data_IF_654301144405
#
_entry.id   IF_654301144405
#
_cell.length_a   1.000
_cell.length_b   1.000
_cell.length_c   1.000
_cell.angle_alpha   90.00
_cell.angle_beta   90.00
_cell.angle_gamma   90.00
#
_symmetry.space_group_name_H-M   'P 1'
#
loop_
_entity.id
_entity.type
_entity.pdbx_description
1 polymer ?
#
# COMPACT_ATOMS: atom_id res chain seq x y z
N UNK A 1 -31.94 -43.38 -42.83
CA UNK A 1 -30.41 -42.92 -42.35
C UNK A 1 -30.21 -41.53 -42.27
N UNK A 2 -29.11 -41.34 -41.68
CA UNK A 2 -29.00 -39.68 -40.85
C UNK A 2 -30.04 -39.13 -40.09
N UNK A 3 -29.40 -38.66 -38.24
CA UNK A 3 -28.50 -37.75 -38.12
C UNK A 3 -27.54 -38.73 -36.75
N UNK A 4 -26.95 -38.69 -36.05
CA UNK A 4 -25.85 -37.66 -35.39
C UNK A 4 -26.26 -37.00 -34.47
N UNK A 5 -26.11 -37.26 -33.35
CA UNK A 5 -24.77 -37.69 -32.27
C UNK A 5 -24.44 -36.18 -32.15
N UNK A 6 -24.51 -35.51 -30.72
CA UNK A 6 -24.01 -34.46 -30.43
C UNK A 6 -23.67 -34.81 -28.39
N UNK A 7 -22.50 -35.73 -28.74
CA UNK A 7 -22.09 -35.88 -27.00
C UNK A 7 -21.48 -34.90 -27.32
N UNK A 8 -22.01 -33.57 -25.75
CA UNK A 8 -21.78 -32.38 -25.40
C UNK A 8 -20.40 -33.11 -24.14
N UNK A 9 -19.11 -32.82 -25.13
CA UNK A 9 -17.80 -32.87 -24.16
C UNK A 9 -17.69 -31.71 -23.46
N UNK A 10 -18.36 -31.72 -22.63
CA UNK A 10 -18.03 -30.64 -21.54
C UNK A 10 -16.84 -31.11 -20.95
N UNK A 11 -15.68 -30.56 -21.89
CA UNK A 11 -14.44 -30.27 -21.57
C UNK A 11 -14.15 -29.58 -20.04
N UNK A 12 -14.13 -30.05 -19.20
CA UNK A 12 -13.79 -29.42 -17.91
C UNK A 12 -12.09 -28.89 -18.15
N UNK A 13 -11.75 -27.74 -18.74
CA UNK A 13 -11.17 -26.87 -18.38
C UNK A 13 -10.44 -26.66 -17.05
N UNK A 14 -9.36 -27.06 -16.50
CA UNK A 14 -8.91 -26.84 -15.27
C UNK A 14 -9.07 -25.10 -15.37
N UNK A 15 -9.69 -24.67 -14.15
CA UNK A 15 -8.97 -23.32 -13.82
C UNK A 15 -7.93 -23.15 -13.49
N UNK A 16 -6.62 -22.55 -14.93
CA UNK A 16 -5.52 -23.01 -14.56
C UNK A 16 -5.23 -21.79 -13.94
N UNK A 17 -4.71 -21.78 -12.54
CA UNK A 17 -4.04 -20.64 -11.97
C UNK A 17 -3.54 -20.21 -12.68
N UNK A 18 -3.25 -19.00 -13.65
CA UNK A 18 -2.30 -18.58 -14.40
C UNK A 18 -0.97 -18.30 -14.07
N UNK A 19 0.15 -19.23 -14.68
CA UNK A 19 1.13 -18.92 -13.70
C UNK A 19 1.77 -17.62 -14.29
N UNK A 20 3.02 -16.83 -13.12
CA UNK A 20 3.26 -15.81 -13.71
C UNK A 20 3.46 -15.80 -14.73
N UNK A 21 4.15 -16.11 -15.65
CA UNK A 21 4.45 -16.03 -16.82
C UNK A 21 3.07 -16.58 -18.06
N UNK A 22 2.37 -16.47 -17.66
CA UNK A 22 0.91 -16.45 -18.84
C UNK A 22 0.52 -14.47 -18.63
N UNK A 23 0.80 -13.62 -17.91
CA UNK A 23 0.08 -12.27 -17.63
C UNK A 23 1.19 -11.51 -17.90
N UNK A 24 2.06 -12.08 -19.44
CA UNK A 24 2.81 -10.97 -20.39
C UNK A 24 3.86 -11.66 -21.01
N UNK A 25 5.18 -10.62 -21.83
CA UNK A 25 5.89 -11.34 -22.55
C UNK A 25 6.82 -12.05 -21.96
N UNK A 26 7.77 -12.96 -22.21
CA UNK A 26 8.48 -13.34 -22.07
C UNK A 26 9.74 -12.37 -21.30
N UNK A 27 10.53 -12.78 -20.04
CA UNK A 27 11.05 -12.18 -19.56
C UNK A 27 11.70 -12.62 -17.99
N UNK A 28 12.31 -11.56 -17.18
CA UNK A 28 12.21 -12.34 -16.01
C UNK A 28 11.95 -11.19 -14.85
N UNK A 29 11.35 -12.27 -13.65
CA UNK A 29 10.47 -11.40 -13.05
C UNK A 29 11.24 -11.73 -11.64
N UNK A 30 11.48 -10.75 -10.83
CA UNK A 30 11.49 -11.55 -9.49
C UNK A 30 10.06 -12.09 -8.19
N UNK A 31 10.51 -12.88 -7.45
CA UNK A 31 9.75 -13.72 -6.81
C UNK A 31 9.25 -12.43 -5.67
N UNK A 32 7.88 -12.99 -5.06
CA UNK A 32 7.65 -11.54 -3.91
C UNK A 32 8.64 -11.40 -3.24
N UNK A 33 9.15 -12.66 -2.51
CA UNK A 33 10.31 -12.43 -1.23
C UNK A 33 11.95 -12.12 -1.58
N UNK A 34 11.92 -11.97 -2.80
CA UNK A 34 12.86 -11.68 -3.60
C UNK A 34 13.85 -12.19 -3.05
N UNK A 35 13.65 -13.57 -3.09
CA UNK A 35 14.76 -14.43 -3.10
C UNK A 35 15.12 -15.15 -4.48
N UNK A 36 14.16 -15.36 -5.12
CA UNK A 36 14.65 -15.82 -6.35
C UNK A 36 13.73 -14.92 -7.46
N UNK A 37 13.69 -15.99 -8.88
CA UNK A 37 13.39 -15.02 -9.55
C UNK A 37 12.74 -15.86 -10.96
N UNK A 38 11.09 -16.01 -11.72
CA UNK A 38 10.79 -16.37 -12.88
C UNK A 38 11.53 -16.25 -14.24
N UNK A 39 12.30 -16.95 -14.93
CA UNK A 39 12.38 -16.88 -16.52
C UNK A 39 11.36 -17.33 -16.95
N UNK A 40 10.60 -16.26 -17.82
CA UNK A 40 9.52 -16.89 -18.82
C UNK A 40 10.27 -16.82 -19.95
N UNK A 41 10.55 -17.76 -20.57
CA UNK A 41 11.02 -18.31 -22.13
C UNK A 41 9.78 -18.39 -22.64
N UNK A 42 9.92 -18.59 -24.27
CA UNK A 42 9.18 -18.78 -25.32
C UNK A 42 9.53 -19.84 -25.64
N UNK A 43 8.92 -21.12 -25.90
CA UNK A 43 9.64 -22.20 -26.85
C UNK A 43 8.85 -22.05 -27.89
N UNK A 44 9.96 -22.17 -28.97
CA UNK A 44 8.75 -21.71 -30.49
C UNK A 44 8.63 -23.26 -30.82
N UNK A 45 9.03 -24.41 -30.33
CA UNK A 45 8.60 -26.01 -30.49
C UNK A 45 7.37 -25.95 -30.36
N UNK A 46 6.82 -25.76 -28.77
CA UNK A 46 5.80 -26.33 -28.50
C UNK A 46 4.60 -24.68 -28.43
N UNK A 47 4.84 -23.56 -29.01
CA UNK A 47 4.35 -22.17 -28.91
C UNK A 47 3.69 -21.76 -27.64
N UNK A 48 4.19 -22.31 -26.61
CA UNK A 48 3.93 -21.84 -25.28
C UNK A 48 5.04 -21.01 -24.42
N UNK A 49 4.87 -20.43 -23.18
CA UNK A 49 5.39 -19.94 -22.81
C UNK A 49 6.11 -21.00 -21.85
N UNK A 50 7.45 -21.11 -20.99
CA UNK A 50 7.84 -22.11 -20.02
C UNK A 50 8.33 -20.98 -18.85
N UNK A 51 7.80 -21.59 -17.75
CA UNK A 51 8.06 -20.60 -16.17
C UNK A 51 9.35 -21.46 -15.87
N UNK A 52 10.83 -20.97 -15.55
CA UNK A 52 11.67 -21.39 -14.97
C UNK A 52 12.38 -20.62 -13.75
N UNK A 53 11.83 -20.98 -12.38
CA UNK A 53 12.74 -21.04 -11.28
C UNK A 53 13.63 -20.88 -11.04
N UNK A 54 14.74 -19.89 -10.50
CA UNK A 54 15.70 -19.60 -10.18
C UNK A 54 15.97 -18.83 -8.90
N UNK A 55 16.82 -19.76 -8.08
CA UNK A 55 17.15 -18.78 -6.44
C UNK A 55 18.26 -18.43 -6.75
N UNK A 56 18.22 -17.24 -6.03
CA UNK A 56 19.43 -16.00 -6.17
C UNK A 56 20.71 -17.00 -5.06
N UNK A 57 21.36 -16.34 -5.45
CA UNK A 57 23.10 -16.97 -4.60
C UNK A 57 22.38 -16.33 -3.09
N UNK A 58 23.36 -17.00 -2.20
CA UNK A 58 23.33 -16.83 -0.82
C UNK A 58 23.63 -15.33 -0.85
N UNK A 59 22.74 -14.73 0.31
CA UNK A 59 23.33 -12.65 0.65
C UNK A 59 22.90 -12.03 -0.95
N UNK A 60 22.50 -12.56 -1.91
CA UNK A 60 22.15 -11.67 -3.28
C UNK A 60 20.41 -12.24 -2.86
N UNK A 61 19.71 -10.99 -3.29
CA UNK A 61 18.48 -11.15 -3.74
C UNK A 61 18.13 -10.45 -5.26
N UNK A 62 17.00 -10.65 -5.57
CA UNK A 62 16.86 -10.32 -7.24
C UNK A 62 16.37 -8.91 -6.94
N UNK A 63 16.81 -7.94 -8.07
CA UNK A 63 16.98 -6.74 -7.69
C UNK A 63 15.67 -5.86 -8.75
N UNK A 64 15.38 -6.76 -9.55
CA UNK A 64 14.29 -5.64 -10.13
C UNK A 64 12.92 -5.92 -9.92
N UNK A 65 12.26 -6.31 -9.00
CA UNK A 65 11.12 -6.38 -7.72
C UNK A 65 10.01 -7.06 -9.00
N UNK A 66 8.77 -6.18 -8.71
CA UNK A 66 7.88 -6.22 -9.07
C UNK A 66 7.67 -6.01 -10.83
N UNK A 67 9.07 -5.14 -11.43
CA UNK A 67 8.54 -4.76 -12.68
C UNK A 67 9.42 -5.97 -13.50
N UNK A 68 9.49 -5.89 -14.93
CA UNK A 68 10.14 -6.54 -15.67
C UNK A 68 11.95 -6.60 -15.23
N UNK A 69 12.97 -7.54 -15.56
CA UNK A 69 14.26 -7.51 -15.72
C UNK A 69 14.60 -6.65 -17.03
N UNK A 70 15.78 -6.03 -16.95
CA UNK A 70 16.67 -5.20 -17.72
C UNK A 70 17.32 -6.06 -18.24
N UNK A 71 18.05 -6.79 -17.25
CA UNK A 71 19.40 -7.75 -17.15
C UNK A 71 18.84 -9.32 -16.92
N UNK A 72 20.06 -9.63 -17.79
CA UNK A 72 20.48 -11.29 -17.33
C UNK A 72 20.56 -12.03 -16.41
N UNK A 73 20.93 -11.52 -15.19
CA UNK A 73 20.99 -11.44 -14.17
C UNK A 73 20.91 -10.79 -13.07
N UNK A 74 19.31 -11.05 -12.75
CA UNK A 74 18.56 -10.01 -11.72
C UNK A 74 19.39 -10.29 -10.46
N UNK A 75 20.11 -11.19 -9.91
CA UNK A 75 20.43 -11.42 -8.09
C UNK A 75 21.51 -10.36 -8.21
N UNK A 76 21.18 -9.75 -7.61
CA UNK A 76 22.70 -8.16 -6.53
C UNK A 76 22.45 -8.47 -5.38
N UNK A 77 23.34 -7.12 -5.11
CA UNK A 77 23.24 -6.70 -3.17
C UNK A 77 22.16 -6.09 -3.21
N UNK A 78 21.58 -6.63 -2.08
CA UNK A 78 20.57 -5.87 -1.73
C UNK A 78 20.39 -5.04 -0.35
N UNK A 79 19.34 -4.16 0.04
CA UNK A 79 19.36 -4.14 1.29
C UNK A 79 18.30 -3.28 1.59
N UNK A 80 17.37 -4.22 2.74
CA UNK A 80 16.42 -3.27 3.28
C UNK A 80 16.22 -1.92 3.55
N UNK A 81 15.09 -1.09 3.72
CA UNK A 81 14.63 0.07 4.30
C UNK A 81 15.15 -0.33 5.93
N UNK A 82 15.20 0.71 6.29
CA UNK A 82 14.87 0.92 8.17
C UNK A 82 13.49 0.13 8.56
N UNK A 83 13.51 -0.81 8.96
CA UNK A 83 12.24 -0.70 10.11
C UNK A 83 11.49 0.18 10.54
N UNK A 84 10.18 0.16 9.86
CA UNK A 84 8.86 1.30 10.13
C UNK A 84 8.79 0.56 11.89
N UNK A 85 8.77 1.34 13.19
CA UNK A 85 8.58 0.97 14.20
C UNK A 85 6.78 0.39 14.17
N UNK A 86 6.43 -0.37 15.18
CA UNK A 86 5.20 -0.67 15.09
C UNK A 86 4.28 -0.19 16.23
N UNK A 87 4.82 0.93 16.77
CA UNK A 87 4.72 1.85 17.87
C UNK A 87 4.86 3.56 17.47
N UNK A 88 4.29 4.17 17.24
CA UNK A 88 4.81 5.95 16.81
C UNK A 88 3.93 6.82 17.18
N UNK A 89 4.08 7.72 17.33
CA UNK A 89 3.41 9.72 16.65
C UNK A 89 3.70 9.94 15.52
N UNK A 90 3.06 10.75 14.46
CA UNK A 90 3.37 10.71 13.54
C UNK A 90 2.32 11.71 13.16
N UNK A 91 3.13 12.90 12.37
CA UNK A 91 2.44 14.46 11.72
C UNK A 91 2.80 14.13 10.39
N UNK A 92 2.23 14.03 9.24
CA UNK A 92 2.27 13.99 7.86
C UNK A 92 1.43 15.36 7.32
N UNK A 93 2.15 15.83 6.04
CA UNK A 93 1.52 16.82 5.61
C UNK A 93 1.48 15.72 4.35
N UNK A 94 0.30 15.91 3.74
CA UNK A 94 0.40 15.00 1.98
C UNK A 94 0.08 15.97 0.68
N UNK A 95 0.28 16.00 0.16
CA UNK A 95 0.27 16.40 -1.90
C UNK A 95 -0.11 15.11 -2.33
N UNK A 96 -1.53 15.07 -2.59
CA UNK A 96 -2.19 14.03 -3.76
C UNK A 96 -2.58 14.65 -5.08
N UNK A 97 -2.26 14.33 -5.87
CA UNK A 97 -2.48 14.87 -7.33
C UNK A 97 -2.89 13.98 -8.18
N UNK A 98 -4.14 14.20 -8.53
CA UNK A 98 -4.68 13.23 -9.65
C UNK A 98 -4.59 14.19 -10.65
N UNK A 99 -4.18 13.87 -11.70
CA UNK A 99 -4.70 13.36 -13.40
C UNK A 99 -5.36 13.13 -14.01
N UNK A 100 -7.02 13.15 -14.72
CA UNK A 100 -7.46 12.67 -15.41
C UNK A 100 -7.51 13.53 -16.83
N UNK A 101 -8.31 13.40 -17.94
CA UNK A 101 -8.63 13.79 -19.12
C UNK A 101 -9.76 15.34 -18.90
N UNK A 102 -10.23 15.26 -17.77
CA UNK A 102 -10.97 16.08 -17.50
C UNK A 102 -10.15 17.47 -16.91
N UNK A 103 -8.96 17.14 -16.39
CA UNK A 103 -8.05 18.18 -15.94
C UNK A 103 -7.48 17.55 -14.27
N UNK A 104 -6.49 18.19 -13.74
CA UNK A 104 -5.53 17.88 -12.77
C UNK A 104 -6.33 18.66 -11.65
N UNK A 105 -6.23 17.95 -10.61
CA UNK A 105 -6.46 18.34 -8.96
C UNK A 105 -5.71 17.95 -7.89
N UNK A 106 -5.28 18.62 -6.76
CA UNK A 106 -4.15 18.39 -6.18
C UNK A 106 -4.91 19.15 -4.81
N UNK A 107 -5.06 18.16 -4.02
CA UNK A 107 -5.55 18.19 -2.45
C UNK A 107 -4.19 18.01 -1.91
N UNK A 108 -4.04 19.16 -0.89
CA UNK A 108 -3.64 19.17 -0.01
C UNK A 108 -4.13 18.93 1.51
N UNK A 109 -3.58 18.07 2.57
CA UNK A 109 -3.84 17.58 3.73
C UNK A 109 -2.94 17.35 4.84
N UNK A 110 -3.33 17.39 5.79
CA UNK A 110 -2.31 16.98 7.00
C UNK A 110 -3.28 15.78 8.06
N UNK A 111 -2.53 14.93 8.29
CA UNK A 111 -2.88 13.82 9.31
C UNK A 111 -1.87 13.70 10.44
N UNK A 112 -1.98 13.73 11.22
CA UNK A 112 -1.59 13.21 12.71
C UNK A 112 -2.28 11.34 13.06
N UNK A 113 -0.88 10.77 13.25
CA UNK A 113 -1.48 9.80 14.09
C UNK A 113 -0.40 8.95 15.11
N UNK A 114 -1.77 8.41 15.95
CA UNK A 114 -0.74 7.82 16.98
C UNK A 114 -1.02 6.17 17.06
N UNK A 115 -0.14 5.46 16.89
CA UNK A 115 -0.23 3.94 16.74
C UNK A 115 0.07 2.99 18.16
N UNK A 116 -0.46 1.87 18.94
CA UNK A 116 -0.41 1.64 19.87
C UNK A 116 -0.24 0.02 19.36
N UNK A 117 0.22 -0.67 19.49
CA UNK A 117 0.19 -2.25 18.92
C UNK A 117 0.02 -2.65 20.19
N UNK A 118 0.56 -2.26 21.15
CA UNK A 118 0.99 -3.21 22.45
C UNK A 118 -0.56 -2.73 23.44
N UNK A 119 -1.13 -1.96 23.59
CA UNK A 119 -2.52 -1.39 24.00
C UNK A 119 -3.58 -1.52 23.04
N UNK A 120 -3.44 -2.56 21.72
CA UNK A 120 -4.23 -2.19 20.51
C UNK A 120 -5.46 -0.72 20.42
N UNK A 121 -4.71 0.24 20.54
CA UNK A 121 -5.22 1.38 20.30
C UNK A 121 -4.68 2.42 19.45
N UNK A 122 -5.39 2.60 18.45
CA UNK A 122 -5.35 3.93 17.06
C UNK A 122 -5.80 5.20 17.05
N UNK A 123 -5.15 6.51 17.08
CA UNK A 123 -5.83 7.64 16.49
C UNK A 123 -4.87 7.72 15.13
N UNK A 124 -5.96 8.85 14.20
CA UNK A 124 -5.97 9.36 13.33
C UNK A 124 -6.90 10.60 13.02
N UNK A 125 -5.92 11.63 13.17
CA UNK A 125 -6.51 13.42 13.12
C UNK A 125 -6.19 13.36 11.73
N UNK A 126 -7.48 14.10 11.21
CA UNK A 126 -7.40 14.46 9.58
C UNK A 126 -8.05 16.07 10.05
N UNK A 127 -7.52 16.89 8.91
CA UNK A 127 -8.01 18.02 8.72
C UNK A 127 -8.92 18.14 8.04
N UNK A 128 -10.18 18.74 8.10
CA UNK A 128 -11.20 19.31 7.66
C UNK A 128 -11.03 20.47 7.35
N UNK A 129 -11.32 21.39 6.20
CA UNK A 129 -11.99 22.54 5.73
C UNK A 129 -13.30 22.38 5.31
N UNK A 130 -14.36 23.43 5.98
CA UNK A 130 -14.00 24.27 6.94
C UNK A 130 -15.39 24.46 7.55
N UNK A 131 -14.50 23.25 8.52
CA UNK A 131 -14.98 23.15 10.16
C UNK A 131 -14.46 24.00 11.04
N UNK A 132 -14.97 24.27 12.06
CA UNK A 132 -13.95 24.77 13.44
C UNK A 132 -14.64 23.62 14.93
N UNK A 133 -13.73 23.07 15.45
CA UNK A 133 -12.21 23.19 14.74
C UNK A 133 -11.87 22.22 13.55
N UNK A 134 -11.31 22.68 12.82
CA UNK A 134 -10.86 21.90 11.20
C UNK A 134 -10.36 20.72 11.65
N UNK A 135 -10.91 20.05 12.39
CA UNK A 135 -10.45 18.32 12.02
C UNK A 135 -11.53 17.17 12.60
N UNK A 136 -11.46 16.36 12.20
CA UNK A 136 -11.82 15.25 12.69
C UNK A 136 -10.85 14.46 13.07
N UNK A 137 -11.43 13.20 13.74
CA UNK A 137 -10.58 12.28 14.21
C UNK A 137 -11.17 10.84 14.28
N UNK A 138 -10.50 9.76 14.17
CA UNK A 138 -11.02 8.39 14.24
C UNK A 138 -10.36 7.53 15.39
N UNK A 139 -10.76 7.05 15.85
CA UNK A 139 -10.22 6.55 17.54
C UNK A 139 -10.61 4.92 17.26
N UNK A 140 -9.78 4.34 17.19
CA UNK A 140 -9.72 2.53 17.29
C UNK A 140 -9.41 2.03 18.75
N UNK A 141 -10.56 1.24 18.98
CA UNK A 141 -9.75 0.59 20.72
C UNK A 141 -10.30 -1.00 20.13
N UNK A 142 -9.84 -1.33 21.37
CA UNK A 142 -10.16 -3.17 21.05
C UNK A 142 -11.14 -3.16 21.94
N UNK A 143 -11.60 -4.09 21.79
CA UNK A 143 -13.14 -4.58 22.25
C UNK A 143 -12.71 -5.86 22.68
N UNK A 144 -13.88 -6.38 23.97
CA UNK A 144 -13.84 -8.02 24.06
C UNK A 144 -13.77 -9.21 23.42
N UNK A 145 -14.74 -8.96 21.86
CA UNK A 145 -15.00 -9.68 21.28
C UNK A 145 -14.09 -10.07 20.01
N UNK A 146 -12.66 -9.94 20.29
CA UNK A 146 -11.64 -9.81 19.17
C UNK A 146 -11.72 -9.31 18.58
N UNK A 147 -12.61 -7.96 18.09
CA UNK A 147 -12.75 -7.11 17.48
C UNK A 147 -12.30 -5.49 17.76
N UNK A 148 -12.95 -4.44 16.95
CA UNK A 148 -12.13 -3.14 17.44
C UNK A 148 -13.64 -2.43 17.26
N UNK A 149 -13.59 -1.28 18.62
CA UNK A 149 -14.37 -0.40 18.09
C UNK A 149 -13.99 0.94 17.71
N UNK A 150 -14.32 1.50 16.18
CA UNK A 150 -13.86 2.25 15.79
C UNK A 150 -14.78 3.45 15.77
N UNK A 151 -14.39 4.58 16.33
CA UNK A 151 -14.78 5.70 16.25
C UNK A 151 -14.93 7.16 16.11
N UNK A 152 -15.75 7.59 15.09
CA UNK A 152 -15.62 8.68 14.18
C UNK A 152 -15.97 9.81 14.65
N UNK A 153 -15.44 10.68 14.91
CA UNK A 153 -15.26 12.02 15.70
C UNK A 153 -15.46 13.09 14.80
N UNK A 154 -16.62 14.41 15.03
CA UNK A 154 -16.56 15.48 14.40
C UNK A 154 -16.72 16.55 15.56
N UNK A 155 -15.63 16.66 16.43
CA UNK A 155 -15.53 17.83 17.27
C UNK A 155 -17.00 19.07 16.57
N UNK A 156 -16.43 19.96 16.06
CA UNK A 156 -17.54 20.60 15.34
C UNK A 156 -18.82 21.09 15.43
N UNK A 157 -19.48 19.55 15.03
CA UNK A 157 -21.00 18.89 15.44
C UNK A 157 -21.56 18.49 16.50
N UNK A 158 -20.24 18.31 17.60
CA UNK A 158 -20.20 17.40 18.83
C UNK A 158 -20.59 16.05 18.53
N UNK A 159 -20.33 15.51 17.30
CA UNK A 159 -20.82 14.17 16.51
C UNK A 159 -19.90 12.96 17.06
N UNK A 160 -20.32 11.59 17.20
CA UNK A 160 -19.51 10.81 17.45
C UNK A 160 -20.42 9.19 17.06
N UNK A 161 -19.91 9.17 16.16
CA UNK A 161 -20.68 7.48 15.22
C UNK A 161 -19.17 6.12 16.29
N UNK A 162 -20.16 5.17 16.06
CA UNK A 162 -19.64 3.86 16.29
C UNK A 162 -19.54 2.99 15.48
N UNK A 163 -18.63 2.18 14.70
CA UNK A 163 -18.97 0.95 14.21
C UNK A 163 -17.53 -0.03 14.74
N UNK A 164 -17.97 -1.24 14.20
CA UNK A 164 -17.08 -2.20 14.42
C UNK A 164 -16.05 -2.71 13.67
N UNK A 165 -15.14 -3.01 13.52
CA UNK A 165 -14.04 -3.23 12.32
C UNK A 165 -13.57 -4.72 13.26
N UNK A 166 -12.82 -5.44 12.24
CA UNK A 166 -12.39 -6.84 12.20
C UNK A 166 -10.96 -7.17 12.57
N UNK A 167 -10.16 -6.31 11.73
CA UNK A 167 -8.65 -5.98 11.45
C UNK A 167 -8.31 -4.70 12.47
N UNK A 168 -6.87 -4.68 12.94
CA UNK A 168 -6.64 -3.09 13.59
C UNK A 168 -5.95 -2.56 12.25
N UNK A 169 -6.17 -1.51 12.64
CA UNK A 169 -5.24 -0.40 11.39
C UNK A 169 -3.84 -0.80 11.26
N UNK A 170 -3.54 -1.12 9.72
CA UNK A 170 -2.06 -1.60 9.21
C UNK A 170 -1.60 -0.01 9.53
N UNK A 171 -0.20 -0.69 9.72
CA UNK A 171 1.19 0.72 9.69
C UNK A 171 0.85 1.24 8.23
N UNK A 172 1.40 2.58 7.94
CA UNK A 172 1.38 3.28 6.72
C UNK A 172 2.21 2.41 5.95
N UNK A 173 3.28 1.73 6.15
CA UNK A 173 4.03 1.02 5.12
C UNK A 173 3.66 -0.68 4.84
N UNK A 174 2.83 -0.75 5.02
CA UNK A 174 2.32 -2.26 4.68
C UNK A 174 2.09 -2.32 3.36
N UNK A 175 2.45 -1.83 2.26
CA UNK A 175 2.70 -1.48 1.01
C UNK A 175 3.97 -2.27 0.46
N UNK A 176 4.42 -2.64 1.52
CA UNK A 176 5.77 -3.62 0.88
C UNK A 176 7.03 -3.42 1.94
N UNK A 177 7.50 -4.82 2.27
CA UNK A 177 8.30 -5.51 2.91
C UNK A 177 9.58 -5.34 2.59
N UNK A 178 9.78 -5.05 0.87
CA UNK A 178 10.76 -5.19 0.32
C UNK A 178 11.10 -4.17 -0.27
N UNK A 179 12.51 -3.07 -0.15
CA UNK A 179 12.59 -1.84 -0.72
C UNK A 179 14.21 -1.99 -1.35
N UNK A 180 14.49 -1.89 -2.60
CA UNK A 180 16.09 -1.90 -2.80
C UNK A 180 16.74 -0.20 -2.02
N UNK A 181 18.06 -0.25 -2.11
CA UNK A 181 18.44 0.92 -1.83
C UNK A 181 19.09 1.12 -3.11
N UNK A 182 18.22 2.76 -3.52
CA UNK A 182 18.45 3.49 -4.46
C UNK A 182 19.41 4.85 -4.28
N UNK A 183 20.57 4.61 -3.86
CA UNK A 183 21.63 5.96 -2.76
C UNK A 183 20.71 7.15 -1.97
N UNK A 184 21.50 8.47 -2.42
CA UNK A 184 21.50 9.44 -1.47
C UNK A 184 20.40 10.47 -1.77
N UNK A 185 19.87 10.94 -1.37
CA UNK A 185 19.14 12.29 -2.20
C UNK A 185 18.35 13.15 -1.15
N UNK A 186 19.10 15.05 -1.34
CA UNK A 186 18.56 15.65 -0.93
C UNK A 186 17.03 15.72 -1.00
N UNK A 187 16.17 15.63 0.66
CA UNK A 187 15.21 16.11 0.72
C UNK A 187 14.98 17.36 1.75
N UNK A 188 14.03 18.33 1.25
CA UNK A 188 13.91 19.73 2.46
C UNK A 188 15.44 20.26 2.72
N UNK A 189 16.60 20.10 1.74
CA UNK A 189 17.94 20.50 2.56
C UNK A 189 18.83 19.35 3.35
N UNK A 190 18.18 18.30 3.06
CA UNK A 190 18.49 16.94 4.09
C UNK A 190 18.60 15.57 3.42
N UNK A 191 20.45 15.58 3.72
CA UNK A 191 20.52 14.32 2.89
C UNK A 191 19.84 13.08 3.45
N UNK A 192 19.16 12.50 2.69
CA UNK A 192 18.90 11.27 2.76
C UNK A 192 18.86 9.98 2.17
N UNK A 193 18.77 8.77 3.07
CA UNK A 193 19.08 7.67 2.22
C UNK A 193 17.83 7.58 1.39
N UNK A 194 17.74 6.75 0.10
CA UNK A 194 16.42 6.57 -0.47
C UNK A 194 16.13 4.99 -0.57
N UNK A 195 14.73 4.68 -1.19
CA UNK A 195 14.79 3.54 -1.10
C UNK A 195 13.50 3.13 -2.21
N UNK A 196 13.44 2.75 -2.90
CA UNK A 196 12.75 2.15 -4.26
C UNK A 196 12.02 0.59 -4.06
N UNK A 197 10.86 0.30 -4.38
CA UNK A 197 10.05 -0.28 -4.90
C UNK A 197 8.47 0.01 -6.05
N UNK A 198 8.85 -1.03 -6.95
CA UNK A 198 8.28 -1.12 -7.98
C UNK A 198 7.65 -2.11 -8.63
N UNK A 199 6.38 -1.78 -8.89
CA UNK A 199 5.29 -3.14 -9.25
C UNK A 199 4.67 -2.85 -10.37
N UNK A 200 4.00 -3.91 -10.76
CA UNK A 200 3.41 -3.87 -12.25
C UNK A 200 4.13 -3.63 -13.11
N UNK A 201 3.87 -2.82 -14.84
CA UNK A 201 4.56 -2.56 -15.89
C UNK A 201 4.90 -3.99 -16.43
N UNK A 202 4.19 -4.77 -16.74
CA UNK A 202 4.69 -6.04 -16.89
C UNK A 202 4.42 -6.31 -18.59
N UNK A 203 2.94 -5.95 -18.60
CA UNK A 203 2.44 -5.65 -20.03
C UNK A 203 2.51 -4.18 -19.95
N UNK A 204 2.14 -3.08 -21.68
CA UNK A 204 1.59 -2.30 -21.80
C UNK A 204 0.55 -1.81 -21.10
N UNK A 205 -0.71 -2.68 -20.61
CA UNK A 205 -1.82 -2.84 -19.72
C UNK A 205 -1.83 -2.41 -18.61
N UNK A 206 -0.45 -2.68 -17.98
CA UNK A 206 -0.43 -2.69 -16.47
C UNK A 206 0.30 -1.44 -16.02
N UNK A 207 -0.04 -0.62 -15.11
CA UNK A 207 0.40 0.23 -14.49
C UNK A 207 1.78 0.00 -14.06
N UNK A 208 2.88 1.30 -13.70
CA UNK A 208 3.65 0.96 -12.87
C UNK A 208 3.47 1.78 -11.73
N UNK A 209 3.41 1.10 -10.43
CA UNK A 209 3.44 1.47 -9.17
C UNK A 209 4.98 1.43 -8.52
N UNK A 210 5.38 2.91 -8.37
CA UNK A 210 6.54 3.19 -7.54
C UNK A 210 6.06 3.78 -6.44
N UNK A 211 7.05 2.89 -5.70
CA UNK A 211 6.60 3.80 -4.07
C UNK A 211 8.43 3.99 -3.41
N UNK A 212 8.73 5.14 -3.00
CA UNK A 212 9.50 5.92 -2.71
C UNK A 212 9.96 5.99 -0.93
N UNK A 213 10.63 5.49 -0.49
CA UNK A 213 10.86 5.90 0.68
C UNK A 213 12.38 6.94 1.28
N UNK A 214 12.16 7.69 2.20
CA UNK A 214 13.56 8.15 2.07
C UNK A 214 13.30 8.37 3.84
N UNK A 215 15.01 8.23 4.31
CA UNK A 215 14.98 8.26 5.34
C UNK A 215 16.59 8.71 6.38
N UNK A 216 16.30 9.51 7.21
CA UNK A 216 17.31 10.25 7.46
C UNK A 216 17.54 9.84 9.01
N UNK A 217 18.90 9.05 9.37
CA UNK A 217 19.28 8.79 10.87
C UNK A 217 18.28 7.46 11.18
N UNK A 218 17.86 7.00 10.46
CA UNK A 218 17.09 5.87 10.50
C UNK A 218 15.35 6.38 10.99
N UNK A 219 15.27 7.40 10.63
CA UNK A 219 13.86 7.70 10.75
C UNK A 219 13.15 7.94 9.44
N UNK A 220 11.92 7.91 8.88
CA UNK A 220 11.24 8.23 7.99
C UNK A 220 11.03 9.54 7.87
N UNK A 221 11.13 10.29 6.53
CA UNK A 221 11.14 11.80 6.29
C UNK A 221 10.09 11.70 5.15
N UNK A 222 10.23 11.26 4.28
CA UNK A 222 8.70 10.95 3.30
C UNK A 222 8.73 9.77 2.22
N UNK A 223 7.25 9.49 2.12
CA UNK A 223 6.53 8.28 1.42
C UNK A 223 5.98 9.05 -0.01
N UNK A 224 6.68 8.73 -0.82
CA UNK A 224 6.12 9.02 -2.40
C UNK A 224 5.37 7.64 -3.58
N UNK A 225 4.16 7.85 -3.48
CA UNK A 225 3.43 6.94 -4.29
C UNK A 225 3.48 7.50 -5.84
N UNK A 226 3.62 6.76 -6.93
CA UNK A 226 3.48 7.08 -8.35
C UNK A 226 2.91 5.60 -9.31
N UNK A 227 1.51 6.37 -9.52
CA UNK A 227 0.83 5.31 -10.69
C UNK A 227 0.67 6.50 -11.61
N UNK A 228 1.48 6.26 -12.88
CA UNK A 228 1.57 6.99 -13.45
C UNK A 228 0.32 6.89 -14.78
N UNK A 229 -0.58 6.25 -14.14
CA UNK A 229 -2.09 6.00 -15.13
C UNK A 229 -1.65 4.79 -16.09
N UNK A 230 -2.61 4.30 -16.78
CA UNK A 230 -2.93 3.14 -18.24
C UNK A 230 -3.11 3.92 -19.46
N UNK A 231 -2.82 3.25 -20.28
CA UNK A 231 -3.34 4.07 -21.76
C UNK A 231 -4.85 4.17 -21.77
N UNK A 232 -5.50 3.60 -21.22
CA UNK A 232 -6.97 3.18 -21.09
C UNK A 232 -7.77 4.27 -19.92
N UNK A 233 -7.06 4.47 -18.90
CA UNK A 233 -7.64 5.35 -17.99
C UNK A 233 -7.13 6.75 -18.26
N UNK A 234 -6.09 7.10 -18.73
CA UNK A 234 -5.21 8.17 -18.74
C UNK A 234 -5.50 9.02 -17.65
N UNK A 235 -5.74 8.39 -16.44
CA UNK A 235 -5.60 8.61 -14.55
C UNK A 235 -4.49 8.47 -14.46
N UNK A 236 -3.52 9.43 -13.84
CA UNK A 236 -2.23 9.38 -12.79
C UNK A 236 -2.49 9.67 -11.78
N UNK A 237 -2.23 9.77 -10.73
CA UNK A 237 -2.03 9.88 -9.19
C UNK A 237 -0.66 10.19 -8.79
N UNK A 238 -0.49 11.33 -7.97
CA UNK A 238 0.96 11.27 -7.33
C UNK A 238 0.43 11.71 -6.16
N UNK A 239 1.29 10.59 -5.14
CA UNK A 239 0.98 11.17 -3.70
C UNK A 239 1.98 11.41 -2.91
N UNK A 240 2.24 12.11 -2.01
CA UNK A 240 3.69 12.25 -1.51
C UNK A 240 2.99 12.67 -0.04
N UNK A 241 3.62 12.17 1.10
CA UNK A 241 3.92 12.37 2.60
C UNK A 241 5.08 13.13 3.19
N UNK A 242 4.62 13.67 3.83
CA UNK A 242 6.12 14.21 4.64
C UNK A 242 5.97 14.24 5.92
N UNK A 243 7.14 14.01 6.74
CA UNK A 243 7.13 13.38 8.36
C UNK A 243 6.91 14.75 9.28
N UNK A 244 6.20 15.76 9.07
CA UNK A 244 6.59 16.75 10.08
C UNK A 244 7.52 16.38 11.10
N UNK A 245 6.50 15.66 12.17
CA UNK A 245 7.08 14.58 13.02
C UNK A 245 7.20 13.46 12.84
N UNK A 246 7.92 12.48 13.83
CA UNK A 246 8.10 11.35 13.82
C UNK A 246 9.08 10.72 15.10
N UNK A 247 8.25 9.94 15.99
CA UNK A 247 8.90 9.49 17.20
C UNK A 247 7.91 8.21 17.38
N UNK A 248 9.37 7.59 17.27
CA UNK A 248 8.96 5.74 17.94
C UNK A 248 8.54 5.68 19.08
N UNK A 249 8.09 4.40 19.49
CA UNK A 249 7.64 4.53 20.26
C UNK A 249 6.17 4.51 21.20
N UNK A 250 5.54 3.84 22.49
CA UNK A 250 4.28 3.94 22.68
C UNK A 250 3.87 5.22 23.26
N UNK A 251 2.90 5.82 22.34
CA UNK A 251 2.44 7.17 21.99
C UNK A 251 1.92 7.26 23.44
N UNK A 252 1.44 8.82 24.03
CA UNK A 252 0.73 9.34 25.36
C UNK A 252 -0.67 8.66 25.19
N UNK A 253 -1.07 8.08 25.99
CA UNK A 253 -2.05 7.28 26.64
C UNK A 253 -3.30 8.29 26.67
N UNK A 254 -3.13 9.75 26.82
CA UNK A 254 -4.04 10.60 26.78
C UNK A 254 -5.01 11.09 25.13
N UNK A 255 -4.18 10.83 24.54
CA UNK A 255 -5.15 10.53 22.85
C UNK A 255 -5.61 9.85 22.47
N UNK A 256 -5.93 8.61 23.47
CA UNK A 256 -7.12 8.15 22.82
C UNK A 256 -8.28 7.82 23.66
N UNK A 257 -8.29 8.97 24.89
CA UNK A 257 -9.90 9.53 25.37
C UNK A 257 -10.17 9.80 24.41
N UNK A 258 -12.08 9.07 24.34
CA UNK A 258 -13.18 9.52 23.63
C UNK A 258 -13.36 10.50 24.51
N UNK A 259 -14.16 11.76 24.09
CA UNK A 259 -15.08 12.90 24.52
C UNK A 259 -16.32 12.52 25.21
N UNK A 260 -16.87 13.10 26.45
CA UNK A 260 -17.76 12.67 26.90
C UNK A 260 -19.36 12.44 25.84
N UNK A 261 -19.06 13.67 24.80
CA UNK A 261 -20.37 13.17 23.88
C UNK A 261 -20.47 11.84 23.17
N UNK A 262 -19.41 11.05 22.75
CA UNK A 262 -19.21 9.97 22.48
C UNK A 262 -20.29 8.48 23.57
N UNK A 263 -20.58 8.78 24.51
CA UNK A 263 -20.95 8.03 25.68
C UNK A 263 -22.66 7.96 25.30
N UNK A 264 -23.39 9.22 25.35
CA UNK A 264 -24.72 9.20 24.78
C UNK A 264 -25.36 9.23 23.93
N UNK A 265 -24.76 8.87 22.79
CA UNK A 265 -25.55 8.73 21.80
C UNK A 265 -25.41 7.83 20.56
N UNK A 266 -25.77 6.55 20.52
CA UNK A 266 -24.77 5.49 19.67
C UNK A 266 -25.53 5.38 18.65
N UNK A 267 -25.70 5.62 16.96
CA UNK A 267 -26.29 5.17 15.89
C UNK A 267 -24.92 4.48 16.07
N UNK A 268 -25.76 3.10 16.04
CA UNK A 268 -24.91 1.84 16.04
C UNK A 268 -24.76 1.67 14.06
N UNK A 269 -23.75 1.40 13.25
CA UNK A 269 -24.01 1.10 12.27
C UNK A 269 -23.14 0.41 11.90
N UNK A 270 -23.74 -0.95 11.58
CA UNK A 270 -22.98 -2.12 11.00
C UNK A 270 -22.12 -1.96 9.45
N UNK A 271 -20.97 -1.47 9.97
CA UNK A 271 -20.39 -1.38 8.50
C UNK A 271 -19.65 -2.56 7.91
N UNK A 272 -19.86 -3.59 7.20
CA UNK A 272 -19.43 -4.48 6.56
C UNK A 272 -17.98 -4.59 5.88
N UNK A 273 -16.77 -4.72 6.59
CA UNK A 273 -15.28 -4.38 6.13
C UNK A 273 -15.20 -2.88 6.18
N UNK A 274 -14.21 -3.03 7.28
CA UNK A 274 -13.23 -1.42 7.21
C UNK A 274 -12.91 -1.03 5.73
N UNK A 275 -13.18 -0.73 5.07
CA UNK A 275 -13.21 0.07 3.92
C UNK A 275 -11.83 0.79 3.87
N UNK A 276 -10.47 0.64 4.03
CA UNK A 276 -9.38 1.26 4.22
C UNK A 276 -10.06 2.73 3.66
N UNK A 277 -9.09 3.36 4.90
CA UNK A 277 -8.94 5.20 4.70
C UNK A 277 -8.88 5.53 3.32
N UNK A 278 -9.80 6.33 2.94
CA UNK A 278 -9.52 6.72 1.60
C UNK A 278 -8.37 7.29 0.81
N UNK A 279 -7.77 7.48 1.58
CA UNK A 279 -5.88 7.57 0.86
C UNK A 279 -5.09 6.74 -0.01
N UNK A 280 -5.63 5.92 0.63
CA UNK A 280 -4.69 4.67 0.03
C UNK A 280 -5.15 3.62 -1.25
N UNK A 281 -6.65 3.47 -0.98
CA UNK A 281 -7.08 2.81 -2.15
C UNK A 281 -6.46 3.14 -3.56
N UNK A 282 -5.96 2.43 -4.51
CA UNK A 282 -6.41 3.12 -6.37
C UNK A 282 -7.51 2.54 -6.14
N UNK A 283 -8.72 3.71 -6.33
CA UNK A 283 -9.61 2.76 -7.69
C UNK A 283 -9.25 2.51 -8.79
#
# INVERSE_FOLDING_TARGET
MNFAGILVALMLVPLCSGGICDEGPPGKFCEPNLTGYHDCVYNPKTGKVEDHVYECPPKTRCTCMGIPCQTSNPCGNYTLPPVWPQDYTADFNTIDKICSPAGCHTTYSRFAMWRDTVNRKYRQDNTIAPHDPAYEYFIVLANKQSTYDLYHVIPSATRCTKSIISTFPKKITDIGTFFKYDGTEEVTGIITKRWLWKSGGRNSGIPINTYIWNSYSGKPLQFRMELPGSQMSKTSRNFQAYAGTFVPGTPDQEVFVLPNYCEGGQQQFDVGEFEEFQFFKPE
#
